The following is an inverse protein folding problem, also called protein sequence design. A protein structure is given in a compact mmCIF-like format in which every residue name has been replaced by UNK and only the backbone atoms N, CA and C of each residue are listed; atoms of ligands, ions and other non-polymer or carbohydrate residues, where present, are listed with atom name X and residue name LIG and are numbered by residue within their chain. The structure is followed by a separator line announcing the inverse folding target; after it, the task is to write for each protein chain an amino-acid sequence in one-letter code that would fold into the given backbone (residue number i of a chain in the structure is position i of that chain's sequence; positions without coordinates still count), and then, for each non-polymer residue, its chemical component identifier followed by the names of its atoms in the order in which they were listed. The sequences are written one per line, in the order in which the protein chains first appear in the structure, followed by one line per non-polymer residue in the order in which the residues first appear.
data_IF_252468622666
#
_entry.id   IF_252468622666
#
_cell.length_a   1.000
_cell.length_b   1.000
_cell.length_c   1.000
_cell.angle_alpha   90.00
_cell.angle_beta   90.00
_cell.angle_gamma   90.00
#
_symmetry.space_group_name_H-M   'P 1'
#
loop_
_entity.id
_entity.type
_entity.pdbx_description
1 polymer ?
#
# COMPACT_ATOMS: atom_id res chain seq x y z
N UNK A 1 5.75 33.49 11.95
CA UNK A 1 4.50 33.53 11.39
C UNK A 1 4.10 31.82 11.58
N UNK A 2 2.79 31.56 12.19
CA UNK A 2 2.74 30.36 12.56
C UNK A 2 2.17 29.84 10.95
N UNK A 3 2.75 28.53 10.68
CA UNK A 3 1.88 27.85 9.99
C UNK A 3 1.07 26.80 9.49
N UNK A 4 -0.18 27.57 8.54
CA UNK A 4 -1.51 27.07 8.66
C UNK A 4 -1.40 25.71 8.51
N UNK A 5 -1.71 24.68 9.12
CA UNK A 5 -2.01 23.00 9.18
C UNK A 5 -2.81 22.72 7.99
N UNK A 6 -2.84 22.63 6.78
CA UNK A 6 -4.16 22.10 6.35
C UNK A 6 -4.97 21.11 6.90
N UNK A 7 -6.38 20.84 6.45
CA UNK A 7 -7.40 19.40 6.95
C UNK A 7 -7.04 18.80 6.03
N UNK A 8 -5.98 17.64 6.49
CA UNK A 8 -6.19 16.32 6.50
C UNK A 8 -7.34 15.52 6.27
N UNK A 9 -8.35 15.72 5.39
CA UNK A 9 -9.48 14.70 5.15
C UNK A 9 -8.83 13.15 4.76
N UNK A 10 -8.23 12.70 5.83
CA UNK A 10 -8.07 11.20 5.27
C UNK A 10 -8.82 10.23 6.05
N UNK A 11 -10.10 9.24 5.04
CA UNK A 11 -10.52 8.28 5.29
C UNK A 11 -9.77 7.84 6.38
N UNK A 12 -10.52 6.96 7.56
CA UNK A 12 -10.08 6.29 8.27
C UNK A 12 -8.98 5.13 7.95
N UNK A 13 -7.84 5.23 7.88
CA UNK A 13 -6.91 3.92 7.30
C UNK A 13 -6.60 2.94 8.61
N UNK A 14 -7.21 1.54 7.99
CA UNK A 14 -7.21 0.59 9.21
C UNK A 14 -5.26 -0.37 8.49
N UNK A 15 -4.88 -0.55 9.63
CA UNK A 15 -3.72 -1.02 9.94
C UNK A 15 -3.89 -2.62 9.35
N UNK A 16 -2.85 -3.01 8.33
CA UNK A 16 -2.97 -4.27 7.75
C UNK A 16 -1.44 -5.04 7.78
N UNK A 17 -1.24 -5.85 8.86
CA UNK A 17 -0.16 -6.46 9.08
C UNK A 17 -0.09 -7.68 8.48
N UNK A 18 0.94 -8.23 7.77
CA UNK A 18 1.24 -9.46 6.95
C UNK A 18 2.60 -10.11 7.20
N UNK A 19 2.25 -11.36 7.29
CA UNK A 19 3.54 -12.13 7.19
C UNK A 19 4.36 -12.12 5.67
N UNK A 20 5.52 -12.26 5.40
CA UNK A 20 5.92 -12.93 4.20
C UNK A 20 7.21 -13.35 4.48
N UNK A 21 7.22 -14.49 3.59
CA UNK A 21 8.59 -14.93 3.91
C UNK A 21 9.78 -14.14 3.57
N UNK A 22 10.61 -14.15 4.30
CA UNK A 22 12.02 -13.21 4.01
C UNK A 22 12.43 -12.53 3.23
N UNK A 23 12.68 -13.40 2.16
CA UNK A 23 13.36 -13.81 0.65
C UNK A 23 12.17 -12.60 -0.26
N UNK A 24 10.77 -13.39 -0.14
CA UNK A 24 9.87 -12.54 -1.14
C UNK A 24 9.79 -10.92 -0.32
N UNK A 25 9.66 -10.65 0.56
CA UNK A 25 10.23 -9.37 1.49
C UNK A 25 11.01 -8.75 0.87
N UNK A 26 12.31 -9.11 0.67
CA UNK A 26 13.62 -8.74 -0.11
C UNK A 26 13.30 -8.77 -0.68
N UNK A 27 12.81 -9.36 -2.28
CA UNK A 27 12.38 -9.33 -3.48
C UNK A 27 11.40 -8.17 -4.23
N UNK A 28 10.44 -8.00 -2.82
CA UNK A 28 9.14 -6.39 -3.09
C UNK A 28 9.98 -5.80 -3.11
N UNK A 29 10.54 -5.64 -1.67
CA UNK A 29 11.74 -4.30 -1.36
C UNK A 29 12.39 -3.65 -2.35
N UNK A 30 13.13 -4.21 -3.63
CA UNK A 30 14.25 -4.60 -4.48
C UNK A 30 12.89 -3.50 -5.55
N UNK A 31 12.24 -4.52 -5.78
CA UNK A 31 11.40 -4.02 -6.94
C UNK A 31 10.63 -2.70 -6.75
N UNK A 32 9.91 -2.35 -4.99
CA UNK A 32 9.74 -1.34 -4.92
C UNK A 32 10.85 0.19 -4.96
N UNK A 33 11.91 -0.30 -4.44
CA UNK A 33 13.03 0.57 -4.69
C UNK A 33 13.30 1.20 -5.99
N UNK A 34 13.23 -0.13 -7.20
CA UNK A 34 13.99 -0.22 -8.99
C UNK A 34 12.55 1.03 -9.48
N UNK A 35 11.03 0.56 -8.39
CA UNK A 35 10.13 1.44 -9.32
C UNK A 35 9.78 3.12 -8.72
N UNK A 36 10.74 3.46 -7.78
CA UNK A 36 10.45 4.70 -6.91
C UNK A 36 8.72 4.36 -6.21
N UNK A 37 8.29 3.14 -5.76
CA UNK A 37 6.89 3.50 -5.11
C UNK A 37 6.63 2.50 -3.89
N UNK A 38 6.30 3.10 -2.65
CA UNK A 38 5.81 2.69 -1.57
C UNK A 38 5.17 0.78 -1.88
N UNK A 39 5.55 0.58 -0.99
CA UNK A 39 5.31 -1.10 -0.56
C UNK A 39 3.85 -0.93 -0.63
N UNK A 40 3.06 -0.16 0.54
CA UNK A 40 1.71 0.04 1.11
C UNK A 40 1.46 0.37 -0.20
N UNK A 41 1.92 0.96 -1.10
CA UNK A 41 0.52 1.31 -2.36
C UNK A 41 0.16 0.23 -3.24
N UNK A 42 1.41 -0.83 -3.61
CA UNK A 42 1.54 -1.98 -4.75
C UNK A 42 0.51 -2.75 -3.89
N UNK A 43 0.95 -3.05 -2.42
CA UNK A 43 -0.01 -3.78 -1.69
C UNK A 43 -1.48 -3.38 -1.67
N UNK A 44 -2.48 -2.08 -1.69
CA UNK A 44 -3.27 -1.72 -1.61
C UNK A 44 -3.93 -1.98 -3.06
N UNK A 45 -3.26 -1.40 -4.07
CA UNK A 45 -3.89 -2.10 -5.65
C UNK A 45 -4.27 -3.42 -5.83
N UNK A 46 -3.02 -4.06 -5.31
CA UNK A 46 -2.92 -5.65 -5.78
C UNK A 46 -4.36 -6.18 -4.89
N UNK A 47 -4.59 -5.47 -3.42
CA UNK A 47 -6.06 -5.94 -3.06
C UNK A 47 -6.99 -5.47 -3.90
N UNK A 48 -6.66 -3.78 -4.51
CA UNK A 48 -7.84 -3.76 -4.94
C UNK A 48 -8.25 -4.25 -6.52
N UNK A 49 -7.29 -5.11 -7.06
CA UNK A 49 -7.41 -5.94 -8.29
C UNK A 49 -8.08 -7.00 -8.05
N UNK A 50 -7.58 -8.18 -7.19
CA UNK A 50 -8.06 -8.92 -6.31
C UNK A 50 -9.42 -8.58 -6.41
N UNK A 51 -10.21 -8.06 -5.70
CA UNK A 51 -11.42 -7.66 -5.42
C UNK A 51 -12.24 -7.35 -6.14
N UNK A 52 -11.71 -6.15 -7.51
CA UNK A 52 -12.82 -6.51 -8.42
C UNK A 52 -12.75 -7.86 -9.26
N UNK A 53 -11.92 -8.28 -9.49
CA UNK A 53 -12.50 -9.91 -10.13
C UNK A 53 -13.09 -10.25 -9.10
N UNK A 54 -12.84 -10.79 -8.18
CA UNK A 54 -13.99 -11.72 -6.90
C UNK A 54 -15.36 -11.12 -7.51
N UNK A 55 -15.84 -10.00 -8.03
CA UNK A 55 -17.34 -9.00 -7.88
C UNK A 55 -17.58 -9.80 -9.31
N UNK A 56 -17.29 -10.94 -9.94
CA UNK A 56 -17.50 -11.46 -11.25
C UNK A 56 -18.00 -12.67 -11.18
N UNK A 57 -18.71 -13.08 -10.37
CA UNK A 57 -19.74 -14.42 -9.77
C UNK A 57 -20.89 -13.94 -9.60
#
# INVERSE_FOLDING_TARGET
MPRAKSPATAAPMKRLTVNLPPDLHRAFKVYCTEKGVEMSTVIVNYVHQCLKSSKRD
#
